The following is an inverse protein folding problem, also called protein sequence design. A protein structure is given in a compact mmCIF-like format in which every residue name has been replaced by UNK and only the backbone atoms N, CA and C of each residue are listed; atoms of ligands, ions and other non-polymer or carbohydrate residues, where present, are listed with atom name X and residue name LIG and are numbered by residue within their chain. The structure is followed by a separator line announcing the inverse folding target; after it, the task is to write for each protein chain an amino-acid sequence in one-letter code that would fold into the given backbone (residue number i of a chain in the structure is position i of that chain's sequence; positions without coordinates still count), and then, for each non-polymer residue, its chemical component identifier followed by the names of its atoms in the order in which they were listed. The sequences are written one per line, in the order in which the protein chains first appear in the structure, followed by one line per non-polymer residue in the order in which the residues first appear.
data_IF_997497490438
#
_entry.id   IF_997497490438
#
_cell.length_a   1.000
_cell.length_b   1.000
_cell.length_c   1.000
_cell.angle_alpha   90.00
_cell.angle_beta   90.00
_cell.angle_gamma   90.00
#
_symmetry.space_group_name_H-M   'P 1'
#
loop_
_entity.id
_entity.type
_entity.pdbx_description
1 polymer ?
#
# COMPACT_ATOMS: atom_id res chain seq x y z
N UNK A 1 12.79 -2.25 7.14
CA UNK A 1 12.49 -2.67 5.97
C UNK A 1 12.69 -2.47 4.78
N UNK A 2 13.34 -3.18 3.90
CA UNK A 2 13.15 -2.71 2.46
C UNK A 2 11.75 -2.39 1.58
N UNK A 3 11.43 -1.67 0.78
CA UNK A 3 10.65 -1.52 -0.13
C UNK A 3 10.78 -1.01 -1.36
N UNK A 4 10.20 -2.45 -2.41
CA UNK A 4 10.33 -2.12 -3.76
C UNK A 4 8.91 -2.13 -4.51
N UNK A 5 8.91 -1.11 -5.39
CA UNK A 5 7.92 -0.53 -5.93
C UNK A 5 7.91 -1.00 -7.32
N UNK A 6 6.69 -1.74 -7.99
CA UNK A 6 6.60 -2.01 -9.43
C UNK A 6 5.53 -0.94 -9.33
N UNK A 7 6.18 -0.19 -10.69
CA UNK A 7 5.04 0.49 -11.53
C UNK A 7 5.70 1.01 -12.79
N UNK A 8 4.64 1.12 -13.94
CA UNK A 8 5.03 0.58 -15.68
C UNK A 8 5.94 0.12 -16.37
N UNK A 9 5.73 -1.30 -15.23
CA UNK A 9 7.34 -2.23 -15.57
C UNK A 9 8.28 -1.75 -15.75
N UNK A 10 8.17 -0.87 -13.98
CA UNK A 10 9.53 -0.77 -13.80
C UNK A 10 9.38 -1.21 -12.29
N UNK A 11 10.84 -1.62 -11.92
CA UNK A 11 11.13 -1.77 -10.01
C UNK A 11 11.62 -0.20 -9.57
N UNK A 12 11.39 0.38 -8.66
CA UNK A 12 11.94 1.20 -7.81
C UNK A 12 12.05 1.08 -6.57
N UNK A 13 13.48 1.66 -5.96
CA UNK A 13 13.61 1.21 -4.35
C UNK A 13 15.38 0.95 -4.52
N UNK A 14 15.36 0.36 -2.92
CA UNK A 14 14.66 0.37 -2.35
C UNK A 14 14.08 1.38 -1.23
N UNK A 15 12.91 1.82 -0.70
CA UNK A 15 12.53 2.20 -0.26
C UNK A 15 12.47 2.15 1.31
N UNK A 16 12.35 3.58 2.09
CA UNK A 16 11.84 3.11 3.84
C UNK A 16 10.13 3.75 3.58
N UNK A 17 9.97 3.51 4.39
CA UNK A 17 8.13 3.69 4.71
C UNK A 17 7.86 5.51 5.05
N UNK A 18 9.32 6.28 5.10
CA UNK A 18 8.94 7.04 4.98
C UNK A 18 8.97 8.03 3.66
N UNK A 19 9.86 7.42 3.10
CA UNK A 19 10.30 7.65 1.40
C UNK A 19 9.02 7.00 0.48
N UNK A 20 8.32 6.32 0.69
CA UNK A 20 6.84 5.55 0.35
C UNK A 20 5.78 7.07 0.94
N UNK A 21 5.56 7.37 2.02
CA UNK A 21 4.96 8.29 2.20
C UNK A 21 5.02 9.48 1.93
N UNK A 22 6.35 10.00 1.04
CA UNK A 22 6.50 11.24 0.69
C UNK A 22 6.42 11.20 -0.60
N UNK A 23 6.88 9.93 -1.42
CA UNK A 23 6.17 9.27 -2.80
C UNK A 23 4.77 9.41 -3.00
N UNK A 24 3.76 9.21 -2.27
CA UNK A 24 2.03 9.15 -2.61
C UNK A 24 2.32 10.60 -2.00
N UNK A 25 2.45 11.45 -1.21
CA UNK A 25 1.89 12.51 -1.24
C UNK A 25 2.28 13.48 -2.51
N UNK A 26 3.65 12.84 -3.15
CA UNK A 26 3.72 13.87 -4.04
C UNK A 26 3.19 13.27 -5.47
N UNK A 27 2.24 12.23 -5.55
CA UNK A 27 1.87 11.78 -6.39
C UNK A 27 2.57 10.73 -7.47
N UNK A 28 3.84 10.39 -7.12
CA UNK A 28 4.87 9.63 -7.35
C UNK A 28 4.44 8.45 -7.73
N UNK A 29 4.01 7.90 -6.34
CA UNK A 29 3.43 6.45 -6.90
C UNK A 29 1.27 6.59 -6.36
N UNK A 30 1.20 5.32 -6.63
CA UNK A 30 -0.48 5.13 -5.90
C UNK A 30 -0.93 3.97 -4.70
N UNK A 31 -1.99 4.28 -4.19
CA UNK A 31 -1.87 2.96 -3.63
C UNK A 31 -1.64 1.58 -4.21
N UNK A 32 -2.51 1.21 -5.27
CA UNK A 32 -2.45 0.26 -6.00
C UNK A 32 -1.31 -0.31 -6.65
N UNK A 33 -0.31 0.46 -6.66
CA UNK A 33 0.79 0.14 -7.43
C UNK A 33 1.51 -1.00 -6.49
N UNK A 34 2.16 -2.13 -7.01
CA UNK A 34 2.51 -3.21 -6.46
C UNK A 34 4.14 -3.03 -5.40
N UNK A 35 3.55 -3.47 -4.30
CA UNK A 35 5.04 -3.85 -4.06
C UNK A 35 5.49 -4.73 -2.80
N UNK A 36 7.10 -4.92 -2.71
CA UNK A 36 7.44 -5.84 -2.48
C UNK A 36 8.48 -5.22 -1.36
N UNK A 37 7.90 -5.76 -0.07
CA UNK A 37 8.76 -5.40 1.06
C UNK A 37 9.67 -6.81 2.28
N UNK A 38 9.11 -8.30 1.89
CA UNK A 38 9.55 -9.14 2.16
C UNK A 38 10.32 -9.78 1.39
N UNK A 39 10.87 -9.77 0.28
CA UNK A 39 11.45 -10.38 -1.21
C UNK A 39 10.70 -11.57 -1.89
N UNK A 40 9.54 -11.72 -1.35
CA UNK A 40 8.69 -12.98 -2.15
C UNK A 40 7.18 -12.62 -2.46
N UNK A 41 6.45 -11.88 -1.70
CA UNK A 41 5.23 -11.40 -2.25
C UNK A 41 5.07 -10.23 -2.60
N UNK A 42 4.39 -10.08 -3.87
CA UNK A 42 4.19 -8.37 -4.18
C UNK A 42 2.43 -8.27 -4.01
N UNK A 43 2.25 -7.31 -2.76
CA UNK A 43 0.88 -6.65 -2.83
C UNK A 43 0.79 -4.82 -3.24
N UNK A 44 -0.48 -4.78 -2.77
CA UNK A 44 -0.94 -3.13 -3.02
C UNK A 44 -0.13 -2.37 -2.09
N UNK A 45 0.72 -0.97 -2.54
CA UNK A 45 1.33 -0.09 -2.18
C UNK A 45 0.64 0.30 -0.73
N UNK A 46 -0.62 0.32 -0.79
CA UNK A 46 -1.45 0.61 0.30
C UNK A 46 -1.49 -0.40 1.21
N UNK A 47 -0.68 -1.67 1.05
CA UNK A 47 -1.30 -2.75 2.14
C UNK A 47 0.16 -3.10 3.25
N UNK A 48 1.09 -2.49 2.57
CA UNK A 48 2.41 -2.50 2.89
C UNK A 48 2.12 -2.28 4.13
N UNK A 49 2.76 -2.51 5.13
CA UNK A 49 2.49 -2.60 6.80
C UNK A 49 3.50 -0.88 7.19
N UNK A 50 2.99 -0.16 7.77
CA UNK A 50 3.20 1.39 8.11
C UNK A 50 2.93 2.44 6.81
N UNK A 51 2.90 2.14 5.77
CA UNK A 51 2.54 3.18 4.54
C UNK A 51 0.70 3.47 4.65
N UNK A 52 0.01 2.52 4.73
CA UNK A 52 -1.04 3.39 5.16
C UNK A 52 -1.70 3.61 6.63
N UNK A 53 -1.48 4.71 7.19
CA UNK A 53 -2.14 4.84 8.13
C UNK A 53 -3.35 4.29 8.00
N UNK A 54 -4.01 3.04 8.29
CA UNK A 54 -5.51 2.87 7.92
C UNK A 54 -5.97 4.30 9.29
N UNK A 55 -6.76 4.79 9.32
CA UNK A 55 -7.37 5.44 10.12
C UNK A 55 -8.51 4.31 10.44
N UNK A 56 -8.80 3.88 11.55
CA UNK A 56 -9.35 2.56 12.27
C UNK A 56 -10.64 3.08 11.01
N UNK A 57 -10.86 2.72 10.32
CA UNK A 57 -12.43 3.37 9.22
C UNK A 57 -12.64 2.30 8.66
N UNK A 58 -11.63 1.43 8.30
CA UNK A 58 -11.70 0.19 7.02
C UNK A 58 -12.09 -1.21 8.05
N UNK A 59 -12.50 -0.91 9.06
CA UNK A 59 -13.38 -2.27 9.75
C UNK A 59 -14.75 -2.00 9.42
N UNK A 60 -15.12 -1.15 9.50
CA UNK A 60 -16.97 -1.04 9.08
C UNK A 60 -17.60 -1.49 7.84
N UNK A 61 -16.39 -1.36 7.00
CA UNK A 61 -17.18 -1.62 5.07
C UNK A 61 -17.62 -2.77 5.04
N UNK A 62 -17.00 -4.01 5.97
CA UNK A 62 -17.01 -5.80 5.61
C UNK A 62 -18.11 -6.18 6.97
N UNK A 63 -18.78 -5.35 7.42
CA UNK A 63 -20.29 -5.26 8.18
C UNK A 63 -21.72 -5.10 7.27
N UNK A 64 -21.59 -4.15 6.17
CA UNK A 64 -23.06 -3.49 5.96
C UNK A 64 -22.67 -4.35 4.47
N UNK A 65 -23.32 -5.81 4.25
CA UNK A 65 -23.64 -6.83 3.14
C UNK A 65 -23.87 -7.61 3.92
N UNK A 66 -25.26 -7.95 4.49
CA UNK A 66 -25.28 -8.78 5.52
C UNK A 66 -27.13 -9.02 6.39
N UNK A 67 -27.52 -7.51 5.48
CA UNK A 67 -29.02 -6.84 6.20
C UNK A 67 -29.95 -6.36 5.46
N UNK A 68 -30.29 -7.24 4.21
CA UNK A 68 -31.57 -6.53 3.70
C UNK A 68 -31.93 -8.48 3.30
N UNK A 69 -32.60 -9.19 3.42
CA UNK A 69 -33.53 -9.91 3.81
C UNK A 69 -34.89 -9.55 4.16
#
# INVERSE_FOLDING_TARGET
MKIYVHRKGKNFGPFTVAQIKGHLRANNFVGDDLACFDGSHWIKLSEVPGVSEIPDLAKDQIRLKTEKS
#
